data_IF_562898929251
#
_entry.id   IF_562898929251
#
_cell.length_a   1.000
_cell.length_b   1.000
_cell.length_c   1.000
_cell.angle_alpha   90.00
_cell.angle_beta   90.00
_cell.angle_gamma   90.00
#
_symmetry.space_group_name_H-M   'P 1'
#
loop_
_entity.id
_entity.type
_entity.pdbx_description
1 polymer ?
#
# COMPACT_ATOMS: atom_id res chain seq x y z
N UNK A 1 -15.28 3.95 -56.53
CA UNK A 1 -15.58 4.68 -58.30
C UNK A 1 -13.77 4.76 -58.55
N UNK A 2 -13.19 3.68 -59.43
CA UNK A 2 -12.91 3.47 -60.90
C UNK A 2 -11.59 4.26 -60.32
N UNK A 3 -10.51 3.23 -60.81
CA UNK A 3 -9.57 2.95 -61.97
C UNK A 3 -8.49 3.68 -62.40
N UNK A 4 -7.11 3.69 -61.99
CA UNK A 4 -6.55 3.30 -63.49
C UNK A 4 -5.16 3.03 -63.24
N UNK A 5 -4.78 1.66 -63.67
CA UNK A 5 -3.80 0.87 -64.06
C UNK A 5 -3.09 1.99 -64.99
N UNK A 6 -1.72 1.63 -65.02
CA UNK A 6 -0.89 1.68 -66.28
C UNK A 6 0.55 1.12 -66.21
N UNK A 7 0.49 0.03 -66.83
CA UNK A 7 1.93 -0.89 -67.61
C UNK A 7 2.60 0.36 -67.91
N UNK A 8 4.45 -0.25 -68.12
CA UNK A 8 5.24 0.32 -68.38
C UNK A 8 6.12 -0.89 -69.15
N UNK A 9 6.19 -1.35 -69.70
CA UNK A 9 6.70 -2.44 -70.66
C UNK A 9 8.60 -2.19 -70.80
N UNK A 10 9.22 -3.46 -70.41
CA UNK A 10 10.62 -4.33 -70.22
C UNK A 10 10.93 -3.97 -71.67
N UNK A 11 12.70 -3.70 -71.60
CA UNK A 11 13.02 -4.18 -72.77
C UNK A 11 14.43 -5.06 -72.71
N UNK A 12 14.10 -6.06 -72.90
CA UNK A 12 14.98 -7.42 -72.87
C UNK A 12 16.62 -6.99 -73.77
N UNK A 13 18.05 -6.94 -73.11
CA UNK A 13 18.97 -6.59 -74.22
C UNK A 13 19.62 -8.20 -73.40
N UNK A 14 19.83 -8.79 -74.33
CA UNK A 14 20.59 -10.20 -74.12
C UNK A 14 21.42 -9.96 -74.57
N UNK A 15 23.05 -9.81 -73.78
CA UNK A 15 24.33 -10.06 -74.27
C UNK A 15 24.64 -11.26 -74.31
N UNK A 16 25.20 -12.39 -74.76
CA UNK A 16 25.43 -13.76 -74.62
C UNK A 16 26.99 -13.44 -75.02
N UNK A 17 27.93 -13.44 -73.73
CA UNK A 17 28.83 -13.54 -73.46
C UNK A 17 29.38 -15.16 -73.27
N UNK A 18 29.91 -16.03 -75.03
CA UNK A 18 30.40 -16.85 -74.08
C UNK A 18 31.54 -16.74 -74.14
N UNK A 19 32.26 -17.30 -72.86
CA UNK A 19 33.42 -17.53 -72.86
C UNK A 19 33.78 -18.94 -72.02
N UNK A 20 34.42 -19.97 -72.98
CA UNK A 20 34.64 -20.79 -72.15
C UNK A 20 36.05 -20.87 -71.27
N UNK A 21 35.95 -21.23 -70.11
CA UNK A 21 37.01 -21.81 -69.56
C UNK A 21 36.62 -22.77 -68.29
N UNK A 22 36.68 -24.06 -68.64
CA UNK A 22 36.54 -25.17 -67.70
C UNK A 22 37.87 -25.25 -66.85
N UNK A 23 37.63 -24.20 -65.33
CA UNK A 23 38.48 -24.78 -64.60
C UNK A 23 37.78 -24.66 -63.43
N UNK A 24 36.87 -26.08 -63.30
CA UNK A 24 36.30 -25.92 -61.87
C UNK A 24 36.96 -26.28 -61.03
N UNK A 25 37.61 -25.18 -60.34
CA UNK A 25 38.55 -25.25 -59.05
C UNK A 25 37.03 -25.00 -58.02
N UNK A 26 36.17 -25.81 -57.75
CA UNK A 26 35.56 -25.32 -56.60
C UNK A 26 36.70 -25.27 -55.13
N UNK A 27 36.92 -23.52 -54.98
CA UNK A 27 37.44 -23.38 -53.85
C UNK A 27 36.42 -23.49 -52.62
N UNK A 28 36.47 -24.87 -52.24
CA UNK A 28 36.03 -24.78 -50.96
C UNK A 28 36.58 -24.16 -50.06
N UNK A 29 36.00 -22.84 -49.65
CA UNK A 29 36.42 -22.06 -48.35
C UNK A 29 36.73 -23.55 -47.11
N UNK A 30 37.51 -22.96 -46.51
CA UNK A 30 37.88 -23.85 -44.94
C UNK A 30 36.91 -23.70 -44.15
N UNK A 31 36.19 -24.58 -44.09
CA UNK A 31 34.71 -23.76 -42.84
C UNK A 31 35.38 -24.07 -41.70
N UNK A 32 36.46 -23.72 -41.18
CA UNK A 32 37.06 -24.06 -39.86
C UNK A 32 36.65 -25.06 -38.95
N UNK A 33 36.98 -25.18 -37.84
CA UNK A 33 37.25 -25.94 -36.38
C UNK A 33 37.16 -25.11 -35.28
N UNK A 34 36.24 -24.11 -34.73
CA UNK A 34 36.21 -23.71 -34.00
C UNK A 34 36.36 -24.49 -32.40
N UNK A 35 37.34 -24.49 -31.37
CA UNK A 35 36.94 -25.51 -30.21
C UNK A 35 37.16 -24.34 -29.16
N UNK A 36 36.08 -24.51 -28.23
CA UNK A 36 36.02 -23.48 -26.40
C UNK A 36 36.08 -24.17 -25.74
N UNK A 37 37.14 -24.25 -24.78
CA UNK A 37 36.90 -24.55 -23.14
C UNK A 37 36.94 -23.88 -22.03
N UNK A 38 36.50 -23.96 -21.32
CA UNK A 38 36.81 -23.35 -20.06
C UNK A 38 36.60 -24.33 -18.61
N UNK A 39 36.90 -23.57 -17.34
CA UNK A 39 37.29 -24.22 -16.35
C UNK A 39 36.06 -24.09 -15.02
N UNK A 40 35.59 -24.52 -14.02
CA UNK A 40 34.12 -24.34 -13.54
C UNK A 40 34.70 -23.01 -12.74
N UNK A 41 34.14 -22.02 -12.86
CA UNK A 41 34.45 -20.74 -12.04
C UNK A 41 34.15 -21.31 -10.32
N UNK A 42 34.97 -20.52 -8.93
CA UNK A 42 34.04 -20.43 -8.05
C UNK A 42 32.78 -20.36 -7.87
N UNK A 43 31.91 -20.42 -6.41
CA UNK A 43 31.12 -20.46 -6.34
C UNK A 43 30.72 -18.85 -6.05
N UNK A 44 29.31 -18.27 -6.39
CA UNK A 44 29.02 -16.96 -6.69
C UNK A 44 27.56 -17.06 -6.06
N UNK A 45 27.49 -15.78 -5.27
CA UNK A 45 26.67 -15.04 -4.50
C UNK A 45 25.29 -14.34 -5.80
N UNK A 46 24.05 -14.33 -5.44
CA UNK A 46 23.21 -13.78 -6.35
C UNK A 46 22.91 -12.49 -6.02
N UNK A 47 23.28 -11.54 -6.99
CA UNK A 47 23.59 -10.13 -6.88
C UNK A 47 24.73 -9.52 -7.00
N UNK A 48 25.66 -10.95 -7.37
CA UNK A 48 27.32 -10.39 -7.60
C UNK A 48 27.56 -10.63 -9.22
N UNK A 49 28.67 -10.13 -9.91
CA UNK A 49 29.47 -10.07 -10.80
C UNK A 49 30.04 -11.98 -10.48
N UNK A 50 29.92 -12.73 -11.62
CA UNK A 50 30.80 -13.93 -12.00
C UNK A 50 31.69 -13.37 -13.33
N UNK A 51 33.18 -13.82 -12.87
CA UNK A 51 33.89 -13.46 -14.15
C UNK A 51 34.89 -15.01 -14.28
N UNK A 52 34.35 -15.26 -15.54
CA UNK A 52 34.92 -16.54 -15.57
C UNK A 52 35.61 -16.67 -17.48
N UNK A 53 36.77 -17.44 -17.46
CA UNK A 53 37.82 -17.40 -18.79
C UNK A 53 37.70 -18.37 -19.32
N UNK A 54 37.36 -18.43 -20.81
CA UNK A 54 36.82 -19.43 -22.01
C UNK A 54 38.34 -19.57 -22.53
N UNK A 55 39.32 -20.36 -22.88
CA UNK A 55 40.19 -20.54 -23.56
C UNK A 55 39.25 -20.95 -24.97
N UNK A 56 39.48 -19.87 -26.38
CA UNK A 56 39.52 -20.11 -27.36
C UNK A 56 40.43 -20.33 -28.47
N UNK A 57 40.09 -21.37 -29.61
CA UNK A 57 40.93 -22.25 -30.24
C UNK A 57 39.96 -22.27 -31.97
N UNK A 58 41.37 -21.90 -32.90
CA UNK A 58 40.39 -22.20 -34.05
C UNK A 58 41.76 -23.14 -34.73
N UNK A 59 41.59 -24.55 -35.35
CA UNK A 59 42.62 -25.55 -35.69
C UNK A 59 42.90 -25.25 -37.08
N UNK A 60 41.92 -24.75 -37.65
CA UNK A 60 41.97 -24.77 -39.46
C UNK A 60 42.69 -23.57 -40.03
N UNK A 61 42.98 -22.61 -39.41
CA UNK A 61 43.86 -21.82 -39.35
C UNK A 61 42.22 -20.27 -40.21
N UNK A 62 41.31 -20.86 -39.83
CA UNK A 62 40.12 -19.73 -40.01
C UNK A 62 40.17 -18.74 -38.87
N UNK A 63 39.92 -17.29 -39.10
CA UNK A 63 39.69 -15.96 -38.02
C UNK A 63 38.41 -16.86 -36.91
N UNK A 64 38.83 -16.91 -35.48
CA UNK A 64 38.19 -16.51 -34.98
C UNK A 64 36.97 -14.86 -35.03
N UNK A 65 35.70 -15.20 -34.87
CA UNK A 65 34.61 -14.35 -34.77
C UNK A 65 34.12 -13.41 -33.14
N UNK A 66 33.80 -14.31 -32.89
CA UNK A 66 32.92 -13.73 -31.41
C UNK A 66 32.39 -14.70 -30.81
N UNK A 67 33.11 -14.97 -29.03
CA UNK A 67 32.74 -15.74 -28.09
C UNK A 67 31.19 -15.18 -27.43
N UNK A 68 29.98 -16.14 -27.05
CA UNK A 68 29.24 -15.55 -26.72
C UNK A 68 29.08 -16.84 -24.95
N UNK A 69 28.84 -15.67 -23.65
CA UNK A 69 28.96 -16.63 -23.01
C UNK A 69 27.05 -16.42 -22.33
N UNK A 70 26.52 -17.13 -22.01
CA UNK A 70 25.02 -17.04 -21.34
C UNK A 70 25.11 -17.66 -19.90
N UNK A 71 24.74 -16.99 -18.83
CA UNK A 71 24.58 -17.77 -17.47
C UNK A 71 22.85 -18.03 -17.85
N UNK A 72 22.71 -19.40 -17.17
CA UNK A 72 21.57 -20.06 -17.15
C UNK A 72 21.46 -20.43 -15.94
N UNK A 73 19.68 -20.43 -15.68
CA UNK A 73 19.43 -20.84 -14.12
C UNK A 73 17.99 -21.86 -14.96
N UNK A 74 17.91 -22.69 -14.40
CA UNK A 74 17.34 -23.87 -14.88
C UNK A 74 17.02 -24.24 -16.35
N UNK A 75 17.65 -23.65 -17.30
CA UNK A 75 17.88 -23.37 -18.84
C UNK A 75 17.61 -22.12 -19.17
N UNK A 76 17.05 -21.11 -18.75
CA UNK A 76 16.62 -19.94 -19.05
C UNK A 76 17.75 -19.22 -18.64
N UNK A 77 18.35 -18.06 -19.96
CA UNK A 77 18.94 -17.47 -20.04
C UNK A 77 18.87 -16.00 -18.91
N UNK A 78 19.77 -16.15 -18.11
CA UNK A 78 19.54 -15.03 -16.79
C UNK A 78 20.19 -13.99 -17.18
N UNK A 79 21.42 -14.26 -17.59
CA UNK A 79 22.39 -12.43 -18.27
C UNK A 79 23.40 -12.98 -19.42
N UNK A 80 24.18 -12.37 -20.31
CA UNK A 80 24.30 -12.92 -21.42
C UNK A 80 25.65 -11.78 -21.80
N UNK A 81 26.52 -11.86 -22.18
CA UNK A 81 27.88 -11.27 -23.15
C UNK A 81 28.48 -11.79 -23.87
N UNK A 82 28.95 -11.01 -24.93
CA UNK A 82 29.69 -10.87 -26.02
C UNK A 82 30.44 -10.26 -26.25
N UNK A 83 31.74 -11.14 -26.53
CA UNK A 83 32.93 -10.25 -26.68
C UNK A 83 33.31 -10.49 -28.06
N UNK A 84 34.40 -9.83 -28.90
CA UNK A 84 34.86 -10.16 -29.89
C UNK A 84 36.22 -11.03 -29.54
N UNK A 85 36.14 -12.51 -30.51
CA UNK A 85 38.07 -13.17 -30.14
C UNK A 85 38.19 -12.92 -31.72
N UNK A 86 39.85 -12.44 -31.80
CA UNK A 86 40.31 -11.94 -33.17
C UNK A 86 41.46 -13.10 -33.38
N UNK A 87 41.77 -14.01 -32.32
CA UNK A 87 43.07 -14.92 -32.34
C UNK A 87 42.42 -15.92 -31.16
N UNK A 88 43.46 -16.67 -31.47
CA UNK A 88 43.25 -17.96 -30.25
C UNK A 88 43.93 -17.57 -29.17
N UNK A 89 43.18 -17.69 -28.20
CA UNK A 89 43.81 -17.38 -26.76
C UNK A 89 42.87 -17.52 -25.84
N UNK A 90 43.07 -16.65 -24.32
CA UNK A 90 41.86 -16.87 -23.50
C UNK A 90 41.01 -15.09 -23.90
N UNK A 91 39.90 -15.55 -23.14
CA UNK A 91 38.56 -14.30 -22.85
C UNK A 91 37.76 -14.49 -21.73
N UNK A 92 38.19 -13.53 -21.19
CA UNK A 92 37.32 -12.96 -19.68
C UNK A 92 35.78 -12.55 -20.08
N UNK A 93 35.26 -13.37 -19.14
CA UNK A 93 33.92 -12.77 -19.55
C UNK A 93 32.74 -12.88 -18.44
N UNK A 94 32.61 -11.42 -17.78
CA UNK A 94 31.72 -11.06 -16.76
C UNK A 94 30.19 -10.84 -17.05
N UNK A 95 29.70 -11.57 -15.98
CA UNK A 95 28.22 -12.00 -15.84
C UNK A 95 27.74 -11.13 -14.84
N UNK A 96 26.92 -10.90 -14.78
CA UNK A 96 25.90 -10.42 -13.71
C UNK A 96 24.78 -11.46 -12.92
N UNK A 97 25.17 -12.14 -11.72
CA UNK A 97 24.14 -12.99 -11.33
C UNK A 97 23.03 -12.37 -10.60
N UNK A 98 21.75 -12.47 -11.36
CA UNK A 98 20.60 -11.52 -10.54
C UNK A 98 20.00 -12.39 -9.13
N UNK A 99 19.84 -11.65 -8.65
CA UNK A 99 19.27 -12.27 -6.94
C UNK A 99 17.13 -12.24 -7.76
N UNK A 100 17.48 -13.72 -8.05
CA UNK A 100 15.56 -13.78 -8.52
C UNK A 100 14.76 -14.43 -7.56
N UNK A 101 13.96 -13.46 -7.41
CA UNK A 101 12.61 -14.51 -6.72
C UNK A 101 12.29 -15.75 -6.94
N UNK A 102 12.09 -16.89 -5.80
CA UNK A 102 11.76 -18.33 -6.08
C UNK A 102 12.79 -19.10 -6.85
N UNK A 103 14.01 -18.31 -6.69
CA UNK A 103 15.10 -19.59 -7.35
C UNK A 103 15.94 -19.57 -6.18
N UNK A 104 16.09 -21.06 -5.46
CA UNK A 104 16.93 -21.00 -4.04
C UNK A 104 18.45 -21.28 -4.69
N UNK A 105 19.57 -21.67 -3.36
CA UNK A 105 20.85 -22.24 -3.95
C UNK A 105 20.28 -23.43 -4.69
N UNK A 106 21.95 -23.39 -5.59
CA UNK A 106 22.00 -24.53 -6.79
C UNK A 106 22.89 -24.26 -7.71
N UNK A 107 23.26 -25.34 -8.26
CA UNK A 107 24.03 -25.21 -9.79
C UNK A 107 22.97 -24.63 -11.09
N UNK A 108 23.87 -23.52 -11.30
CA UNK A 108 23.61 -22.42 -12.42
C UNK A 108 24.51 -23.25 -13.63
N UNK A 109 24.20 -22.81 -14.67
CA UNK A 109 25.38 -22.99 -15.98
C UNK A 109 25.89 -22.01 -16.63
N UNK A 110 27.26 -21.82 -17.31
CA UNK A 110 27.39 -20.92 -17.96
C UNK A 110 27.42 -21.73 -19.23
N UNK A 111 27.13 -21.05 -20.31
CA UNK A 111 27.26 -22.02 -22.01
C UNK A 111 27.71 -20.95 -22.25
N UNK A 112 29.18 -21.23 -23.00
CA UNK A 112 29.99 -20.42 -24.28
C UNK A 112 29.39 -20.86 -25.79
N UNK A 113 29.68 -20.29 -26.55
CA UNK A 113 29.25 -20.28 -28.01
C UNK A 113 30.28 -19.51 -28.49
N UNK A 114 31.26 -20.45 -29.08
CA UNK A 114 32.34 -19.38 -29.93
C UNK A 114 32.01 -19.32 -31.77
N UNK A 115 32.19 -18.76 -32.67
CA UNK A 115 31.79 -18.32 -33.76
C UNK A 115 32.99 -18.26 -34.62
N UNK A 116 33.48 -18.78 -35.39
CA UNK A 116 34.76 -18.07 -36.07
C UNK A 116 33.96 -17.14 -37.46
N UNK A 117 34.63 -16.61 -38.33
CA UNK A 117 34.27 -15.83 -39.72
C UNK A 117 32.90 -16.77 -40.77
N UNK A 118 32.98 -18.07 -40.99
CA UNK A 118 32.84 -18.77 -41.80
C UNK A 118 31.29 -19.03 -40.99
N UNK A 119 30.70 -18.07 -39.87
CA UNK A 119 29.72 -19.25 -39.07
C UNK A 119 29.50 -20.42 -38.07
N UNK A 120 30.71 -21.00 -38.09
CA UNK A 120 30.51 -22.06 -37.49
C UNK A 120 31.01 -22.14 -36.20
N UNK A 121 29.83 -22.64 -35.33
CA UNK A 121 30.10 -23.09 -33.76
C UNK A 121 30.80 -23.63 -33.45
N UNK A 122 31.26 -23.49 -31.60
CA UNK A 122 31.54 -24.62 -30.67
C UNK A 122 30.61 -24.24 -29.46
N UNK A 123 30.69 -25.54 -28.67
CA UNK A 123 29.66 -24.92 -27.67
C UNK A 123 30.46 -25.66 -26.34
N UNK A 124 30.39 -25.24 -25.36
CA UNK A 124 31.05 -25.72 -24.37
C UNK A 124 29.85 -25.07 -22.73
N UNK A 125 29.77 -26.03 -21.93
CA UNK A 125 28.99 -25.96 -20.43
C UNK A 125 29.83 -25.99 -19.63
N UNK A 126 29.78 -25.33 -18.39
CA UNK A 126 30.39 -25.46 -16.78
C UNK A 126 29.37 -25.30 -16.11
N UNK A 127 29.19 -25.90 -15.20
CA UNK A 127 28.20 -25.71 -14.54
C UNK A 127 29.30 -24.18 -12.81
N UNK A 128 28.18 -24.17 -12.43
CA UNK A 128 28.40 -23.26 -11.45
C UNK A 128 27.82 -22.56 -10.00
N UNK A 129 28.08 -22.94 -9.06
CA UNK A 129 27.16 -23.11 -7.55
C UNK A 129 27.02 -21.56 -7.65
N UNK A 130 25.47 -21.41 -7.34
CA UNK A 130 24.84 -20.04 -6.74
C UNK A 130 24.13 -20.08 -5.89
N UNK A 131 25.09 -19.44 -4.85
CA UNK A 131 24.17 -19.31 -3.72
C UNK A 131 23.28 -18.00 -3.09
N UNK A 132 22.00 -17.94 -2.49
CA UNK A 132 21.82 -16.62 -2.00
C UNK A 132 22.35 -15.74 -0.98
N UNK A 133 22.54 -14.60 -0.83
CA UNK A 133 23.16 -13.78 0.57
C UNK A 133 22.56 -14.04 1.29
N UNK A 134 23.44 -14.33 2.66
CA UNK A 134 23.11 -14.19 3.83
C UNK A 134 22.98 -12.76 4.40
N UNK A 135 22.08 -11.78 4.94
CA UNK A 135 21.87 -10.83 5.46
C UNK A 135 21.92 -10.53 6.95
N UNK A 136 22.97 -10.83 7.36
CA UNK A 136 23.61 -10.80 9.06
C UNK A 136 23.05 -9.06 9.14
N UNK A 137 22.37 -8.09 8.79
CA UNK A 137 22.00 -7.19 8.86
C UNK A 137 20.98 -6.52 8.49
N UNK A 138 20.01 -7.36 8.07
CA UNK A 138 18.60 -7.35 7.97
C UNK A 138 17.66 -6.40 8.63
N UNK A 139 16.89 -6.13 8.19
CA UNK A 139 16.21 -4.94 9.69
C UNK A 139 14.59 -5.07 9.21
N UNK A 140 13.57 -5.27 9.73
CA UNK A 140 12.52 -4.43 9.48
C UNK A 140 12.19 -2.77 9.92
N UNK A 141 11.65 -2.56 8.93
CA UNK A 141 11.62 -0.84 9.07
C UNK A 141 10.08 -0.40 9.25
N UNK A 142 9.51 -0.23 10.11
CA UNK A 142 8.19 0.78 10.30
C UNK A 142 7.95 2.00 9.50
N UNK A 143 6.30 2.30 9.69
CA UNK A 143 6.31 3.73 8.67
C UNK A 143 6.14 5.03 9.59
N UNK A 144 6.71 4.97 11.05
CA UNK A 144 7.64 5.91 11.51
C UNK A 144 8.55 5.45 11.29
N UNK A 145 9.58 4.49 10.54
CA UNK A 145 11.36 4.88 10.34
C UNK A 145 11.71 4.51 11.44
N UNK A 146 11.02 3.50 12.74
CA UNK A 146 11.73 3.21 13.43
C UNK A 146 12.39 1.39 13.49
N UNK A 147 13.31 0.93 13.03
CA UNK A 147 14.38 0.06 12.89
C UNK A 147 14.70 -0.85 13.61
N UNK A 148 13.85 -2.38 12.77
CA UNK A 148 14.52 -3.73 14.09
C UNK A 148 15.20 -4.47 13.44
N UNK A 149 15.92 -4.66 14.01
CA UNK A 149 17.09 -6.01 13.43
C UNK A 149 16.37 -7.39 13.78
N UNK A 150 16.51 -7.83 12.28
CA UNK A 150 16.09 -9.46 12.19
C UNK A 150 17.22 -10.57 12.33
N UNK A 151 16.66 -11.41 13.28
CA UNK A 151 17.42 -12.86 12.87
C UNK A 151 17.25 -13.74 11.74
N UNK A 152 18.35 -13.68 11.16
CA UNK A 152 18.41 -15.19 10.11
C UNK A 152 17.94 -16.60 10.91
N UNK A 153 17.03 -17.35 10.11
CA UNK A 153 16.65 -18.23 10.88
C UNK A 153 16.92 -19.34 9.14
N UNK A 154 16.13 -20.48 9.20
CA UNK A 154 16.01 -21.58 8.35
C UNK A 154 15.26 -21.13 6.84
N UNK A 155 15.76 -21.76 6.00
CA UNK A 155 15.26 -21.88 4.74
C UNK A 155 15.36 -20.19 4.21
N UNK A 156 15.89 -19.20 4.31
CA UNK A 156 15.96 -17.79 3.45
C UNK A 156 14.68 -16.95 4.77
N UNK A 157 13.91 -17.70 5.81
CA UNK A 157 13.82 -16.58 6.75
C UNK A 157 14.44 -16.26 7.69
N UNK A 158 13.81 -14.42 8.11
CA UNK A 158 14.06 -13.32 8.86
C UNK A 158 12.94 -13.52 9.62
N UNK A 159 13.13 -12.80 10.58
CA UNK A 159 12.51 -13.20 12.10
C UNK A 159 12.66 -11.88 13.08
N UNK A 160 12.12 -11.04 13.65
CA UNK A 160 11.90 -9.84 14.55
C UNK A 160 10.88 -10.16 15.23
N UNK A 161 11.11 -9.25 16.23
CA UNK A 161 9.21 -9.18 17.51
C UNK A 161 9.57 -7.22 17.42
N UNK A 162 7.94 -7.33 17.00
CA UNK A 162 7.55 -5.84 16.76
C UNK A 162 6.28 -5.10 18.03
N UNK A 163 6.67 -4.13 19.02
CA UNK A 163 5.03 -4.37 19.69
C UNK A 163 4.69 -3.16 19.25
N UNK A 164 3.38 -3.83 18.69
CA UNK A 164 2.19 -2.73 18.65
C UNK A 164 0.86 -2.55 18.90
N UNK A 165 0.33 -1.22 18.40
CA UNK A 165 -0.69 -1.07 19.28
C UNK A 165 -2.18 -1.44 18.85
N UNK A 166 -2.34 -1.22 17.06
CA UNK A 166 -3.09 -1.67 16.57
C UNK A 166 -2.98 -3.00 16.07
N UNK A 167 -3.83 -3.78 15.47
CA UNK A 167 -3.75 -5.25 14.69
C UNK A 167 -3.28 -4.51 12.78
N UNK A 168 -3.48 -3.55 12.59
CA UNK A 168 -2.63 -3.60 10.93
C UNK A 168 -1.32 -2.48 11.52
N UNK A 169 -0.62 -2.22 11.21
CA UNK A 169 0.43 -1.85 10.68
C UNK A 169 1.61 -1.92 9.38
N UNK A 170 2.17 -1.17 9.13
CA UNK A 170 3.27 -1.01 7.71
C UNK A 170 4.32 -1.16 8.35
N UNK A 171 5.25 -1.25 7.27
CA UNK A 171 6.71 -1.46 7.28
C UNK A 171 7.30 -1.98 6.05
N UNK A 172 8.65 -2.37 5.83
CA UNK A 172 9.18 -2.80 4.54
C UNK A 172 10.68 -3.36 5.12
N UNK A 173 11.18 -4.16 4.25
CA UNK A 173 12.47 -5.15 5.07
C UNK A 173 13.80 -4.41 4.02
N UNK A 174 14.52 -4.40 4.86
CA UNK A 174 15.84 -3.69 3.74
C UNK A 174 17.54 -3.77 4.78
N UNK A 175 18.59 -3.96 4.13
CA UNK A 175 19.89 -4.31 4.82
C UNK A 175 19.93 -2.93 5.39
N UNK A 176 21.16 -2.83 6.83
CA UNK A 176 20.91 -1.59 7.08
C UNK A 176 22.23 -0.70 6.84
N UNK A 177 22.67 -0.97 5.32
CA UNK A 177 23.53 -0.24 4.33
C UNK A 177 22.45 0.41 3.51
N UNK A 178 20.94 -0.08 3.54
CA UNK A 178 19.82 0.29 2.25
C UNK A 178 20.64 -0.13 0.86
N UNK A 179 21.40 -1.31 0.83
CA UNK A 179 21.55 -1.55 -0.86
C UNK A 179 20.39 -2.89 -0.84
N UNK A 180 20.07 -3.22 -0.06
CA UNK A 180 19.00 -4.58 -0.44
C UNK A 180 17.85 -3.81 0.42
N UNK A 181 16.58 -3.60 -0.60
CA UNK A 181 15.17 -3.02 -0.40
C UNK A 181 14.20 -3.81 -0.78
N UNK A 182 13.34 -4.37 0.03
CA UNK A 182 11.65 -5.03 -0.38
C UNK A 182 10.93 -4.51 0.82
N UNK A 183 10.07 -4.11 -0.39
CA UNK A 183 9.14 -3.28 -0.38
C UNK A 183 7.54 -3.29 -1.68
N UNK A 184 6.60 -2.34 -1.58
CA UNK A 184 5.49 -2.82 -2.11
C UNK A 184 5.87 -1.72 -3.17
N UNK A 185 5.52 -2.63 -4.08
CA UNK A 185 5.28 -1.57 -5.15
C UNK A 185 3.94 -1.27 -5.99
N UNK A 186 2.96 -1.22 -4.62
CA UNK A 186 1.58 -0.83 -4.71
C UNK A 186 0.43 -1.72 -5.16
N UNK A 187 0.94 -3.70 -5.05
CA UNK A 187 0.36 -4.79 -5.06
C UNK A 187 0.98 -6.03 -4.69
N UNK A 188 2.56 -5.92 -4.58
CA UNK A 188 3.49 -7.08 -4.46
C UNK A 188 4.68 -6.46 -3.67
N UNK A 189 5.47 -7.36 -3.46
CA UNK A 189 6.83 -7.20 -2.46
C UNK A 189 7.95 -7.36 -3.75
N UNK A 190 8.62 -5.97 -4.28
CA UNK A 190 9.52 -5.72 -5.24
C UNK A 190 10.50 -5.36 -4.43
N UNK A 191 12.09 -6.39 -5.28
CA UNK A 191 12.96 -5.95 -4.78
C UNK A 191 13.96 -4.35 -5.27
N UNK A 192 14.03 -3.51 -4.60
CA UNK A 192 14.55 -2.41 -4.90
C UNK A 192 13.64 -1.53 -4.82
N UNK A 193 12.32 -1.69 -3.76
CA UNK A 193 11.47 -0.78 -3.50
C UNK A 193 11.19 -0.39 -1.62
N UNK A 194 10.46 0.61 -1.51
CA UNK A 194 10.62 1.20 -0.50
C UNK A 194 9.82 1.82 0.37
N UNK A 195 8.55 1.16 -0.51
CA UNK A 195 7.55 1.39 -0.02
C UNK A 195 6.80 0.43 1.10
N UNK A 196 5.88 0.86 1.83
CA UNK A 196 5.21 -0.01 3.06
C UNK A 196 4.49 -1.47 2.45
N UNK A 197 4.51 -2.21 2.95
CA UNK A 197 3.81 -3.22 3.31
C UNK A 197 2.97 -3.44 4.24
N UNK A 198 1.43 -3.76 4.00
CA UNK A 198 0.50 -3.86 5.27
C UNK A 198 0.70 -5.40 5.68
N UNK A 199 0.76 -5.56 6.93
CA UNK A 199 0.46 -6.61 8.26
C UNK A 199 -0.67 -6.42 9.12
N UNK A 200 -1.17 -8.24 9.22
CA UNK A 200 -2.14 -8.05 10.18
C UNK A 200 -1.63 -8.99 10.81
N UNK A 201 -1.94 -8.84 12.56
CA UNK A 201 -2.10 -9.36 13.32
C UNK A 201 -3.69 -9.20 14.43
N UNK A 202 -3.94 -10.90 14.64
CA UNK A 202 -4.76 -10.89 15.22
C UNK A 202 -4.76 -10.55 16.90
N UNK A 203 -3.45 -10.47 17.76
CA UNK A 203 -3.24 -9.66 18.18
C UNK A 203 -2.53 -8.16 18.69
N UNK A 204 -2.78 -7.76 19.78
CA UNK A 204 -1.85 -6.24 20.11
C UNK A 204 -0.88 -7.13 21.02
N UNK A 205 0.32 -5.71 20.94
CA UNK A 205 1.41 -5.97 21.59
C UNK A 205 2.59 -6.54 20.94
N UNK A 206 3.80 -7.51 21.78
CA UNK A 206 4.94 -8.10 21.03
C UNK A 206 4.15 -9.17 19.91
N UNK A 207 4.36 -8.65 18.15
CA UNK A 207 4.55 -10.17 17.61
C UNK A 207 5.52 -10.10 16.97
N UNK A 208 5.53 -11.45 16.37
CA UNK A 208 6.28 -11.36 15.26
C UNK A 208 6.43 -11.20 13.99
N UNK A 209 7.58 -10.05 13.61
CA UNK A 209 7.26 -10.09 12.28
C UNK A 209 8.51 -11.18 11.44
N UNK A 210 7.32 -11.73 10.18
CA UNK A 210 8.60 -12.76 9.23
C UNK A 210 8.80 -12.29 8.10
N UNK A 211 9.91 -12.36 7.41
CA UNK A 211 10.05 -12.03 5.61
C UNK A 211 11.32 -13.59 5.33
N UNK A 212 10.52 -13.80 4.06
CA UNK A 212 11.27 -14.93 3.41
C UNK A 212 11.94 -13.99 1.93
N UNK A 213 13.51 -14.21 2.33
CA UNK A 213 13.94 -13.54 0.86
C UNK A 213 13.72 -14.29 -0.12
N UNK A 214 13.92 -15.58 -0.19
CA UNK A 214 13.44 -16.41 -1.55
C UNK A 214 12.23 -16.15 -2.22
N UNK A 215 11.14 -16.22 -1.64
CA UNK A 215 9.70 -16.46 -1.74
C UNK A 215 9.16 -15.02 -1.79
N UNK A 216 9.77 -13.79 -0.44
CA UNK A 216 8.95 -13.04 -0.72
C UNK A 216 8.01 -13.27 0.19
N UNK A 217 7.54 -13.74 0.58
CA UNK A 217 6.55 -14.26 1.99
C UNK A 217 6.67 -13.30 3.31
N UNK A 218 5.98 -12.82 3.34
CA UNK A 218 5.51 -12.02 4.87
C UNK A 218 4.34 -11.88 5.67
N UNK A 219 4.64 -11.84 7.26
CA UNK A 219 3.58 -12.05 7.86
C UNK A 219 4.32 -10.92 9.34
N UNK A 220 3.67 -10.95 10.33
CA UNK A 220 1.80 -11.59 10.13
C UNK A 220 0.83 -11.62 9.06
N UNK A 221 0.27 -12.36 8.52
CA UNK A 221 -0.94 -11.87 7.57
C UNK A 221 -2.26 -12.51 8.21
N UNK A 222 -2.63 -12.26 9.66
CA UNK A 222 -4.14 -13.10 10.23
C UNK A 222 -4.86 -12.41 9.78
N UNK A 223 -5.91 -12.82 9.96
CA UNK A 223 -7.59 -12.66 10.19
C UNK A 223 -7.83 -11.81 11.56
N UNK A 224 -7.79 -10.31 11.64
CA UNK A 224 -8.48 -9.94 12.80
C UNK A 224 -9.98 -10.32 13.02
N UNK A 225 -10.25 -10.74 14.10
CA UNK A 225 -11.60 -11.55 14.33
C UNK A 225 -12.77 -10.30 14.72
N UNK A 226 -13.66 -10.88 14.01
CA UNK A 226 -14.41 -9.47 14.23
C UNK A 226 -15.25 -9.79 15.84
N UNK A 227 -15.46 -9.01 16.04
CA UNK A 227 -16.25 -9.24 17.69
C UNK A 227 -17.74 -8.64 17.71
N UNK A 228 -18.70 -9.24 18.03
CA UNK A 228 -20.00 -8.96 17.82
C UNK A 228 -20.47 -8.13 18.74
N UNK A 229 -21.13 -7.18 18.92
CA UNK A 229 -22.01 -6.20 19.61
C UNK A 229 -22.95 -6.63 19.35
N UNK A 230 -23.97 -7.36 20.55
CA UNK A 230 -24.99 -7.99 20.85
C UNK A 230 -26.05 -7.02 21.08
N UNK A 231 -27.69 -6.50 20.39
CA UNK A 231 -28.66 -5.71 20.50
C UNK A 231 -29.73 -6.90 20.34
N UNK A 232 -30.84 -6.56 21.68
CA UNK A 232 -32.35 -6.45 21.40
C UNK A 232 -32.88 -5.33 21.60
N UNK A 233 -34.30 -5.42 21.31
CA UNK A 233 -35.35 -3.99 21.59
C UNK A 233 -35.12 -4.15 23.11
N UNK A 234 -35.34 -5.24 23.96
CA UNK A 234 -35.02 -4.87 25.58
C UNK A 234 -33.66 -4.47 26.12
N UNK A 235 -32.60 -4.62 25.25
CA UNK A 235 -31.55 -4.96 25.80
C UNK A 235 -30.76 -3.75 24.40
N UNK A 236 -30.98 -2.71 24.03
CA UNK A 236 -30.71 -2.01 22.90
C UNK A 236 -29.68 -0.99 23.22
N UNK A 237 -28.63 -0.99 24.39
CA UNK A 237 -27.75 -0.23 24.75
C UNK A 237 -26.23 -1.64 24.91
N UNK A 238 -25.14 -0.82 24.27
CA UNK A 238 -23.81 -1.39 24.58
C UNK A 238 -22.79 -0.76 25.24
N UNK A 239 -22.13 -0.76 26.21
CA UNK A 239 -21.05 -0.20 26.06
C UNK A 239 -20.20 -0.82 26.35
N UNK A 240 -18.96 -0.59 25.58
CA UNK A 240 -17.52 -1.32 26.07
C UNK A 240 -16.14 -0.42 25.17
N UNK A 241 -14.71 -0.90 25.54
CA UNK A 241 -14.58 -0.79 25.12
C UNK A 241 -13.64 -1.09 23.69
N UNK A 242 -13.51 0.32 23.00
CA UNK A 242 -13.43 -0.23 21.47
C UNK A 242 -12.04 0.34 20.78
N UNK A 243 -11.56 -0.54 20.03
CA UNK A 243 -10.06 -0.55 19.94
C UNK A 243 -10.61 -0.09 18.41
N UNK A 244 -9.91 0.96 17.99
CA UNK A 244 -9.80 1.68 16.39
C UNK A 244 -8.44 0.57 15.67
N UNK A 245 -9.28 0.75 14.50
CA UNK A 245 -9.06 -0.89 13.32
C UNK A 245 -9.52 -1.76 13.61
N UNK A 246 -9.74 -2.44 14.39
CA UNK A 246 -10.73 -3.56 15.08
C UNK A 246 -12.02 -3.69 14.32
N UNK A 247 -12.18 -4.64 13.40
CA UNK A 247 -13.33 -4.98 13.19
C UNK A 247 -14.53 -5.83 14.40
N UNK A 248 -16.05 -5.17 14.28
CA UNK A 248 -16.82 -5.35 15.00
C UNK A 248 -18.21 -6.03 14.12
N UNK A 249 -19.46 -6.29 14.17
CA UNK A 249 -20.36 -6.98 13.81
C UNK A 249 -21.55 -6.66 14.81
N UNK A 250 -22.87 -6.22 14.07
CA UNK A 250 -24.02 -6.17 14.59
C UNK A 250 -24.79 -6.72 14.75
N UNK A 251 -25.25 -7.32 16.00
CA UNK A 251 -25.61 -8.53 16.46
C UNK A 251 -27.52 -8.62 16.56
N UNK A 252 -28.02 -8.65 15.97
CA UNK A 252 -29.49 -8.83 16.50
C UNK A 252 -30.92 -7.25 15.88
N UNK A 253 -29.80 -6.96 15.15
CA UNK A 253 -30.48 -5.79 14.31
C UNK A 253 -30.71 -6.51 12.48
N UNK A 254 -31.72 -5.69 11.91
CA UNK A 254 -31.74 -5.94 10.77
C UNK A 254 -30.92 -5.44 9.71
N UNK A 255 -30.55 -5.87 8.73
CA UNK A 255 -30.12 -5.23 7.47
C UNK A 255 -30.57 -3.81 7.25
N UNK A 256 -29.06 -3.04 6.95
CA UNK A 256 -29.43 -1.62 6.24
C UNK A 256 -29.82 -0.74 6.87
N UNK A 257 -29.15 -1.19 8.59
CA UNK A 257 -29.80 0.34 9.50
C UNK A 257 -28.62 1.35 8.84
N UNK A 258 -28.85 2.42 9.82
CA UNK A 258 -27.83 3.23 9.55
C UNK A 258 -26.96 3.31 10.56
N UNK A 259 -25.14 3.81 10.52
CA UNK A 259 -24.35 3.23 11.25
C UNK A 259 -23.34 4.56 10.67
N UNK A 260 -22.94 5.27 11.88
CA UNK A 260 -22.35 6.36 11.90
C UNK A 260 -21.06 6.04 11.26
N UNK A 261 -20.62 6.52 9.97
CA UNK A 261 -19.13 6.33 9.29
C UNK A 261 -18.12 7.23 10.37
N UNK A 262 -18.22 8.39 10.85
CA UNK A 262 -17.52 8.88 11.83
C UNK A 262 -16.86 7.80 12.93
N UNK A 263 -17.53 6.99 13.47
CA UNK A 263 -17.50 6.07 14.39
C UNK A 263 -17.33 4.49 13.62
N UNK A 264 -17.39 4.13 12.81
CA UNK A 264 -17.76 2.65 12.12
C UNK A 264 -17.98 2.78 9.96
N UNK A 265 -16.72 1.98 10.11
CA UNK A 265 -16.10 2.50 8.68
C UNK A 265 -16.99 0.86 8.05
N UNK A 266 -18.34 0.73 7.18
CA UNK A 266 -18.64 -0.46 6.68
C UNK A 266 -17.08 -1.24 5.62
N UNK A 267 -17.41 -2.48 6.05
CA UNK A 267 -16.36 -3.06 5.14
C UNK A 267 -16.93 -3.70 3.92
N UNK A 268 -18.20 -3.75 3.69
CA UNK A 268 -19.24 -4.50 2.89
C UNK A 268 -19.23 -5.79 2.77
N UNK A 269 -19.26 -7.01 3.99
CA UNK A 269 -18.99 -8.05 4.16
C UNK A 269 -19.95 -8.29 5.67
N UNK A 270 -20.60 -7.35 6.09
CA UNK A 270 -21.36 -7.38 7.48
C UNK A 270 -20.23 -7.14 8.48
N UNK A 271 -19.46 -6.99 8.44
CA UNK A 271 -18.71 -6.35 9.31
C UNK A 271 -18.13 -4.52 9.76
N UNK A 272 -17.71 -3.66 10.63
CA UNK A 272 -17.77 -2.67 10.50
C UNK A 272 -16.32 -2.51 11.03
N UNK A 273 -15.25 -1.66 10.34
CA UNK A 273 -14.22 -1.47 11.38
C UNK A 273 -14.38 -0.10 12.27
N UNK A 274 -14.16 0.14 13.42
CA UNK A 274 -13.92 1.42 14.23
C UNK A 274 -12.96 2.35 13.86
N UNK A 275 -13.25 3.23 13.89
CA UNK A 275 -12.62 4.53 13.36
C UNK A 275 -12.28 5.47 14.03
N UNK A 276 -13.07 5.41 15.32
CA UNK A 276 -12.35 6.70 16.45
C UNK A 276 -11.15 5.79 17.24
N UNK A 277 -10.68 6.58 18.37
CA UNK A 277 -9.45 6.17 19.24
C UNK A 277 -10.17 5.65 20.28
N UNK A 278 -9.22 4.61 20.37
CA UNK A 278 -8.99 3.64 21.33
C UNK A 278 -9.99 4.20 23.04
N UNK A 279 -10.90 3.71 23.36
CA UNK A 279 -11.61 3.85 24.15
C UNK A 279 -12.98 3.45 24.71
N UNK A 280 -13.47 3.72 25.73
CA UNK A 280 -14.93 3.39 26.17
C UNK A 280 -15.74 4.39 25.75
N UNK A 281 -16.96 3.32 24.38
CA UNK A 281 -18.24 4.17 24.28
C UNK A 281 -19.56 3.26 24.40
N UNK A 282 -20.20 4.22 24.31
CA UNK A 282 -21.84 3.56 24.40
C UNK A 282 -22.53 3.93 23.20
N UNK A 283 -23.16 2.42 22.95
CA UNK A 283 -23.71 2.41 21.18
C UNK A 283 -25.34 2.31 22.00
N UNK A 284 -26.26 2.97 21.23
CA UNK A 284 -27.61 2.74 21.71
C UNK A 284 -28.04 2.03 20.37
N UNK A 285 -29.01 1.11 20.21
CA UNK A 285 -29.95 0.60 18.93
C UNK A 285 -31.14 1.45 19.07
N UNK A 286 -31.35 2.32 17.98
CA UNK A 286 -32.74 2.86 18.22
C UNK A 286 -33.41 2.56 17.10
N UNK A 287 -34.32 1.42 17.66
CA UNK A 287 -35.33 0.72 16.25
C UNK A 287 -35.94 1.58 15.94
N UNK A 288 -36.72 2.13 16.50
CA UNK A 288 -38.29 3.12 15.51
C UNK A 288 -37.20 4.02 14.33
N UNK A 289 -35.91 4.28 14.16
CA UNK A 289 -34.89 4.59 13.65
C UNK A 289 -34.68 3.92 12.20
N UNK A 290 -34.20 2.90 12.67
CA UNK A 290 -33.08 1.80 12.23
C UNK A 290 -32.06 2.48 12.03
N UNK A 291 -31.17 2.37 13.29
CA UNK A 291 -30.01 3.36 13.49
C UNK A 291 -29.54 3.21 14.58
N UNK A 292 -28.22 3.42 15.20
CA UNK A 292 -27.68 3.48 16.34
C UNK A 292 -27.30 5.25 16.53
N UNK A 293 -26.90 5.22 17.67
CA UNK A 293 -26.25 6.80 18.61
C UNK A 293 -25.26 5.80 19.10
N UNK A 294 -24.31 7.18 19.14
CA UNK A 294 -23.08 6.23 19.38
C UNK A 294 -22.06 7.56 20.30
N UNK A 295 -21.87 7.25 21.23
CA UNK A 295 -20.76 8.60 22.05
C UNK A 295 -19.85 8.23 22.84
N UNK A 296 -18.79 8.60 23.31
CA UNK A 296 -17.47 8.53 24.27
C UNK A 296 -17.91 8.65 25.49
N UNK A 297 -17.57 7.55 26.26
CA UNK A 297 -17.70 7.49 27.94
C UNK A 297 -18.79 6.32 28.33
N UNK A 298 -19.56 5.92 29.59
CA UNK A 298 -20.35 4.97 29.67
C UNK A 298 -21.55 5.84 28.95
N UNK A 299 -22.64 4.81 29.40
CA UNK A 299 -23.88 5.26 29.40
C UNK A 299 -24.41 6.41 30.22
N UNK A 300 -23.97 5.93 31.61
CA UNK A 300 -24.26 6.89 32.82
C UNK A 300 -23.49 7.71 33.03
N UNK A 301 -22.14 8.05 32.49
CA UNK A 301 -20.99 8.91 32.56
C UNK A 301 -20.65 8.79 31.20
N UNK A 302 -21.65 10.20 30.13
CA UNK A 302 -20.87 10.38 28.62
C UNK A 302 -19.59 11.02 29.33
N UNK A 303 -18.46 11.14 28.05
CA UNK A 303 -17.27 11.80 28.28
C UNK A 303 -17.53 13.03 28.08
N UNK A 304 -16.81 13.91 28.74
CA UNK A 304 -16.51 15.87 28.50
C UNK A 304 -15.35 16.04 28.41
N UNK A 305 -15.41 17.14 27.13
CA UNK A 305 -14.13 17.82 27.26
C UNK A 305 -12.95 18.06 28.21
N UNK A 306 -12.10 17.81 28.34
CA UNK A 306 -10.79 18.45 29.43
C UNK A 306 -10.13 19.03 28.93
N UNK A 307 -9.73 20.22 29.57
CA UNK A 307 -8.86 21.46 29.20
C UNK A 307 -7.92 21.21 28.54
N UNK A 308 -7.35 20.16 28.53
CA UNK A 308 -5.84 19.33 27.59
C UNK A 308 -6.39 19.50 26.28
N UNK A 309 -7.74 19.35 25.87
CA UNK A 309 -8.71 19.06 24.47
C UNK A 309 -8.72 17.74 24.25
N UNK A 310 -9.01 16.77 25.31
CA UNK A 310 -9.27 15.39 25.17
C UNK A 310 -10.56 15.29 25.68
N UNK A 311 -10.88 13.92 25.50
CA UNK A 311 -12.33 13.83 25.78
C UNK A 311 -13.26 13.74 24.79
N UNK A 312 -14.44 14.77 24.92
CA UNK A 312 -15.92 14.39 23.60
C UNK A 312 -16.34 16.12 23.34
N UNK A 313 -16.57 16.06 22.48
CA UNK A 313 -17.04 17.46 21.66
C UNK A 313 -18.10 16.92 21.07
N UNK A 314 -19.59 17.55 21.80
CA UNK A 314 -20.66 17.48 21.35
C UNK A 314 -21.45 18.65 20.48
N UNK A 315 -22.47 18.64 19.88
CA UNK A 315 -23.74 19.42 19.48
C UNK A 315 -24.83 19.23 19.93
N UNK A 316 -25.51 20.86 20.09
CA UNK A 316 -26.72 20.87 20.54
C UNK A 316 -27.17 22.23 19.77
N UNK A 317 -28.36 21.95 19.30
CA UNK A 317 -29.43 23.18 18.32
C UNK A 317 -30.53 23.53 18.37
N UNK A 318 -31.07 23.84 17.48
CA UNK A 318 -32.41 23.77 16.62
C UNK A 318 -32.26 22.31 16.15
N UNK A 319 -33.78 22.14 16.24
CA UNK A 319 -34.26 20.71 15.74
C UNK A 319 -33.95 20.66 13.90
N UNK A 320 -32.71 20.52 13.60
CA UNK A 320 -32.44 20.40 12.56
C UNK A 320 -31.50 19.49 11.84
N UNK A 321 -30.91 19.07 12.91
CA UNK A 321 -29.56 18.38 12.81
C UNK A 321 -30.03 16.69 13.94
N UNK A 322 -29.66 15.70 13.81
CA UNK A 322 -29.62 14.78 14.27
C UNK A 322 -29.27 12.87 13.41
N UNK A 323 -28.75 12.14 14.23
CA UNK A 323 -28.11 10.47 13.71
C UNK A 323 -29.10 9.72 14.63
N UNK A 324 -29.59 8.75 13.73
CA UNK A 324 -29.66 8.42 12.62
C UNK A 324 -30.49 9.72 11.67
N UNK A 325 -31.08 10.49 12.28
CA UNK A 325 -31.52 11.18 11.18
C UNK A 325 -32.11 12.50 12.25
N UNK A 326 -32.36 13.83 11.39
CA UNK A 326 -33.00 14.78 11.88
C UNK A 326 -34.37 14.78 12.52
N UNK A 327 -35.56 14.30 11.97
CA UNK A 327 -36.53 14.17 12.12
C UNK A 327 -36.78 14.14 13.47
N UNK A 328 -36.39 12.81 13.99
CA UNK A 328 -36.86 12.81 16.02
C UNK A 328 -35.76 14.59 16.33
N UNK A 329 -35.35 15.08 16.15
CA UNK A 329 -34.41 16.03 16.42
C UNK A 329 -35.20 16.86 17.62
N UNK A 330 -34.61 17.48 18.87
CA UNK A 330 -35.28 18.14 19.57
C UNK A 330 -34.67 19.99 19.84
N UNK A 331 -35.37 20.99 20.18
CA UNK A 331 -34.54 21.58 20.00
C UNK A 331 -34.14 22.15 21.02
N UNK A 332 -32.81 22.21 21.50
CA UNK A 332 -31.66 22.97 22.45
C UNK A 332 -32.29 21.58 23.65
N UNK A 333 -32.44 20.50 23.34
CA UNK A 333 -31.95 19.70 24.20
C UNK A 333 -30.80 18.95 24.74
N UNK A 334 -30.21 18.40 25.75
CA UNK A 334 -28.99 18.27 26.14
C UNK A 334 -28.68 16.59 27.11
N UNK A 335 -29.76 15.81 26.46
CA UNK A 335 -29.59 14.80 26.96
C UNK A 335 -28.64 13.83 26.02
N UNK A 336 -28.33 12.82 26.51
CA UNK A 336 -27.34 11.89 25.12
C UNK A 336 -28.39 11.22 23.81
N UNK A 337 -30.11 11.12 24.18
CA UNK A 337 -30.25 10.89 23.25
C UNK A 337 -30.71 11.88 22.18
N UNK A 338 -30.33 13.27 22.50
CA UNK A 338 -30.84 14.66 21.43
C UNK A 338 -29.41 15.21 21.40
N UNK A 339 -28.81 15.15 21.86
CA UNK A 339 -26.93 15.86 21.94
C UNK A 339 -26.71 15.35 21.17
N UNK A 340 -25.71 15.62 20.45
CA UNK A 340 -24.89 14.19 19.00
C UNK A 340 -23.23 14.32 19.75
N UNK A 341 -22.88 13.71 19.95
CA UNK A 341 -21.53 12.91 20.08
C UNK A 341 -20.57 13.30 18.85
N UNK A 342 -19.60 13.89 18.83
CA UNK A 342 -18.48 14.01 17.42
C UNK A 342 -17.76 12.67 17.87
N UNK A 343 -17.33 12.08 16.43
CA UNK A 343 -16.43 10.60 16.61
C UNK A 343 -15.15 11.08 17.10
N UNK A 344 -14.01 11.10 17.58
CA UNK A 344 -12.37 11.50 18.14
C UNK A 344 -12.00 10.65 17.47
N UNK A 345 -11.61 11.45 15.84
CA UNK A 345 -11.01 10.28 15.08
C UNK A 345 -9.40 10.40 14.93
N UNK A 346 -8.73 11.41 16.04
CA UNK A 346 -7.37 11.09 16.06
C UNK A 346 -7.01 11.92 17.63
N UNK A 347 -6.30 12.06 18.60
CA UNK A 347 -6.29 12.72 19.63
C UNK A 347 -6.34 14.16 19.60
N UNK A 348 -7.76 14.78 20.13
CA UNK A 348 -7.84 16.10 19.66
C UNK A 348 -8.61 16.29 18.88
N UNK A 349 -8.78 15.60 17.80
CA UNK A 349 -9.75 15.51 16.64
C UNK A 349 -10.96 15.27 16.54
N UNK A 350 -11.83 15.61 16.54
CA UNK A 350 -13.07 15.30 16.64
C UNK A 350 -14.14 15.62 15.65
N UNK A 351 -14.94 14.87 14.94
CA UNK A 351 -15.64 14.90 13.60
C UNK A 351 -16.88 14.15 13.53
N UNK A 352 -17.86 15.02 12.82
CA UNK A 352 -19.44 14.41 12.58
C UNK A 352 -19.16 14.55 10.98
N UNK A 353 -20.04 13.73 10.68
CA UNK A 353 -20.28 14.18 9.34
C UNK A 353 -21.73 13.82 8.73
N UNK A 354 -22.28 14.99 7.77
CA UNK A 354 -23.51 15.04 7.29
C UNK A 354 -23.85 15.10 6.50
N UNK A 355 -25.05 13.99 5.71
CA UNK A 355 -25.63 13.75 4.81
C UNK A 355 -26.86 14.86 5.01
N UNK A 356 -26.87 16.05 3.86
CA UNK A 356 -28.10 17.14 3.81
C UNK A 356 -29.56 16.41 3.36
N UNK A 357 -30.59 16.46 3.87
CA UNK A 357 -31.83 15.74 4.10
C UNK A 357 -31.59 14.12 4.82
N UNK A 358 -30.70 13.90 5.38
CA UNK A 358 -30.60 12.97 6.22
C UNK A 358 -30.99 13.47 8.14
N UNK A 359 -29.80 13.71 8.29
CA UNK A 359 -28.54 14.05 9.44
C UNK A 359 -28.95 15.26 9.82
N UNK A 360 -29.00 16.17 8.70
CA UNK A 360 -28.36 18.08 8.37
C UNK A 360 -29.88 18.25 7.72
N UNK A 361 -30.89 19.17 8.26
CA UNK A 361 -31.94 19.74 7.16
C UNK A 361 -31.73 20.37 6.18
N UNK A 362 -31.80 19.91 4.99
CA UNK A 362 -31.37 21.18 4.06
C UNK A 362 -32.33 22.46 3.94
N UNK A 363 -32.34 23.51 3.30
CA UNK A 363 -32.26 24.76 2.94
C UNK A 363 -30.72 25.80 3.57
N UNK A 364 -31.77 26.98 3.91
CA UNK A 364 -30.64 28.33 3.94
C UNK A 364 -30.69 29.02 5.33
N UNK A 365 -30.77 27.85 6.35
CA UNK A 365 -30.56 28.09 7.47
C UNK A 365 -29.78 26.63 8.35
N UNK A 366 -29.18 27.09 9.52
CA UNK A 366 -28.62 25.78 10.59
C UNK A 366 -28.69 26.72 11.68
N UNK A 367 -28.68 26.08 12.93
CA UNK A 367 -28.27 26.96 14.18
C UNK A 367 -28.11 25.85 15.01
N UNK A 368 -27.21 25.54 15.14
CA UNK A 368 -26.43 24.77 16.59
C UNK A 368 -25.07 25.20 17.33
N UNK A 369 -24.53 24.94 18.10
CA UNK A 369 -23.07 24.75 18.34
C UNK A 369 -22.57 23.88 19.32
N UNK A 370 -21.49 23.95 19.27
CA UNK A 370 -20.52 22.58 19.82
C UNK A 370 -19.98 23.17 21.44
N UNK A 371 -19.97 21.99 22.09
CA UNK A 371 -20.07 21.80 23.56
C UNK A 371 -19.27 21.14 23.96
N UNK A 372 -18.14 21.15 24.94
CA UNK A 372 -17.41 20.14 25.31
C UNK A 372 -18.33 18.85 26.56
N UNK A 373 -19.70 19.20 26.55
CA UNK A 373 -20.25 18.12 27.58
C UNK A 373 -21.45 18.20 26.54
N UNK A 374 -22.20 16.99 27.03
CA UNK A 374 -24.10 16.59 26.94
C UNK A 374 -24.60 17.63 27.21
N UNK A 375 -24.63 18.84 27.74
CA UNK A 375 -25.00 19.75 28.86
C UNK A 375 -24.43 21.09 27.94
N UNK A 376 -25.21 22.08 28.79
CA UNK A 376 -25.13 23.73 29.29
C UNK A 376 -24.15 23.41 30.18
N UNK A 377 -22.81 23.93 29.64
CA UNK A 377 -21.46 24.39 29.98
C UNK A 377 -20.24 23.90 28.98
N UNK A 378 -19.30 24.30 28.99
CA UNK A 378 -17.92 23.92 27.83
C UNK A 378 -18.34 24.54 26.76
N UNK A 379 -18.66 26.03 26.42
CA UNK A 379 -19.67 26.21 25.06
C UNK A 379 -18.32 26.78 24.35
N UNK A 380 -18.24 26.71 23.40
CA UNK A 380 -16.92 26.77 22.14
C UNK A 380 -17.77 28.11 21.39
N UNK A 381 -16.88 29.51 21.69
CA UNK A 381 -17.16 31.01 20.68
C UNK A 381 -15.74 30.96 19.83
N UNK A 382 -15.98 32.45 19.96
CA UNK A 382 -15.05 32.90 19.05
C UNK A 382 -13.70 33.58 19.85
N UNK A 383 -14.15 33.82 21.09
CA UNK A 383 -13.49 34.40 21.92
C UNK A 383 -13.69 33.01 23.60
N UNK A 384 -12.38 33.66 24.53
CA UNK A 384 -12.85 32.68 26.42
C UNK A 384 -12.18 31.97 26.06
N UNK A 385 -12.62 30.99 27.03
CA UNK A 385 -11.73 29.75 27.42
C UNK A 385 -11.64 28.64 26.30
N UNK A 386 -12.94 28.59 25.77
CA UNK A 386 -13.39 27.52 24.48
C UNK A 386 -13.54 28.40 23.28
N UNK A 387 -12.03 28.06 22.56
CA UNK A 387 -12.00 29.05 21.32
C UNK A 387 -12.68 28.40 19.93
N UNK A 388 -13.08 28.65 19.12
CA UNK A 388 -13.50 28.11 17.76
C UNK A 388 -13.06 28.97 16.51
N UNK A 389 -12.54 28.92 15.44
CA UNK A 389 -12.19 29.77 14.24
C UNK A 389 -12.89 28.62 12.83
N UNK A 390 -12.85 29.61 12.29
CA UNK A 390 -13.51 28.51 10.81
C UNK A 390 -13.22 29.89 9.44
N UNK A 391 -12.36 29.39 8.62
CA UNK A 391 -12.17 29.72 6.98
C UNK A 391 -12.96 29.20 6.43
N UNK A 392 -13.57 28.57 6.49
CA UNK A 392 -14.41 27.60 5.44
C UNK A 392 -15.91 28.69 4.95
N UNK A 393 -15.96 29.00 4.09
CA UNK A 393 -17.87 29.31 3.54
C UNK A 393 -19.13 28.54 4.10
N UNK A 394 -18.96 27.48 4.47
CA UNK A 394 -20.38 27.19 4.40
C UNK A 394 -20.97 27.02 5.67
N UNK A 395 -19.88 26.84 6.63
CA UNK A 395 -20.57 26.99 7.95
C UNK A 395 -19.36 28.01 8.97
N UNK A 396 -20.48 29.03 9.35
CA UNK A 396 -19.20 29.99 10.17
C UNK A 396 -19.57 29.82 11.73
N UNK A 397 -18.33 30.65 12.85
CA UNK A 397 -19.06 30.67 14.08
C UNK A 397 -19.37 32.04 14.48
N UNK A 398 -20.68 32.41 14.70
CA UNK A 398 -21.15 33.45 14.72
C UNK A 398 -20.60 34.54 15.99
N UNK A 399 -19.62 35.57 16.31
CA UNK A 399 -19.10 36.63 17.25
C UNK A 399 -20.15 36.36 17.98
N UNK A 400 -19.37 36.37 19.13
CA UNK A 400 -20.32 36.71 20.69
C UNK A 400 -20.69 35.69 20.77
N UNK A 401 -22.02 34.23 20.56
CA UNK A 401 -22.56 33.54 20.75
C UNK A 401 -22.43 32.48 20.66
N UNK A 402 -21.20 32.21 19.60
CA UNK A 402 -20.85 31.14 18.95
C UNK A 402 -21.57 30.10 18.40
N UNK A 403 -22.80 30.24 18.13
CA UNK A 403 -23.40 29.64 17.04
C UNK A 403 -22.97 29.18 16.37
N UNK A 404 -23.11 27.97 15.18
CA UNK A 404 -22.89 27.85 14.08
C UNK A 404 -24.25 28.20 12.91
N UNK A 405 -23.68 28.97 12.08
CA UNK A 405 -25.13 29.26 11.04
C UNK A 405 -24.07 28.92 9.84
N UNK A 406 -25.19 29.42 8.58
CA UNK A 406 -24.55 29.09 7.47
C UNK A 406 -23.88 30.68 6.79
N UNK A 407 -22.92 30.26 5.85
CA UNK A 407 -22.25 31.72 5.39
C UNK A 407 -23.43 32.55 4.36
N UNK A 408 -23.13 33.41 3.90
CA UNK A 408 -23.80 34.32 3.52
C UNK A 408 -24.12 33.81 2.10
N UNK A 409 -25.58 33.39 1.77
CA UNK A 409 -25.70 33.06 0.25
C UNK A 409 -26.04 31.46 0.47
N UNK A 410 -25.17 30.72 0.68
CA UNK A 410 -24.78 29.81 1.09
C UNK A 410 -25.98 28.87 1.58
N UNK A 411 -26.49 27.51 0.81
CA UNK A 411 -28.15 26.71 0.85
C UNK A 411 -27.14 25.44 0.84
N UNK A 412 -28.06 24.48 1.82
CA UNK A 412 -27.68 23.15 2.13
C UNK A 412 -28.86 22.20 1.32
N UNK A 413 -28.26 21.44 -0.01
CA UNK A 413 -28.78 20.94 -0.69
C UNK A 413 -29.35 19.21 -0.30
N UNK A 414 -30.31 18.61 -0.26
CA UNK A 414 -30.15 17.67 -0.34
C UNK A 414 -29.49 16.46 -0.81
N UNK A 415 -28.84 15.43 -0.43
CA UNK A 415 -28.01 14.66 -0.88
C UNK A 415 -25.98 15.03 -0.83
N UNK A 416 -26.33 16.54 -0.50
CA UNK A 416 -24.54 16.58 -0.15
C UNK A 416 -24.03 16.62 1.12
N UNK A 417 -23.13 15.98 1.21
CA UNK A 417 -22.46 15.30 2.28
C UNK A 417 -21.16 16.39 3.17
N UNK A 418 -21.54 17.31 3.87
CA UNK A 418 -20.56 17.91 4.88
C UNK A 418 -19.74 16.72 5.76
N UNK A 419 -18.34 16.82 5.46
CA UNK A 419 -17.42 16.93 7.00
C UNK A 419 -17.19 17.54 8.08
N UNK A 420 -17.48 18.04 8.73
CA UNK A 420 -16.59 18.79 9.96
C UNK A 420 -16.33 18.52 10.96
N UNK A 421 -14.80 19.16 10.89
CA UNK A 421 -13.43 18.56 12.05
C UNK A 421 -13.55 19.48 12.73
N UNK A 422 -14.10 19.27 13.86
CA UNK A 422 -12.41 20.34 15.25
C UNK A 422 -11.55 19.84 15.63
N UNK A 423 -10.28 20.68 15.27
CA UNK A 423 -8.81 20.26 15.56
C UNK A 423 -8.57 20.86 17.21
N UNK A 424 -8.25 20.53 18.27
CA UNK A 424 -7.77 21.30 19.44
C UNK A 424 -6.30 20.88 19.46
N UNK A 425 -5.62 19.67 18.60
CA UNK A 425 -4.37 20.12 19.24
C UNK A 425 -3.24 21.06 19.04
N UNK A 426 -3.61 22.23 18.85
CA UNK A 426 -3.56 23.58 19.19
C UNK A 426 -3.73 24.31 21.18
N UNK A 427 -4.57 23.44 21.50
CA UNK A 427 -5.35 23.87 22.98
C UNK A 427 -6.70 24.15 22.53
N UNK A 428 -7.25 24.29 23.65
CA UNK A 428 -8.95 24.66 23.26
C UNK A 428 -9.42 25.63 23.07
N UNK A 429 -7.86 26.86 23.29
CA UNK A 429 -8.14 28.83 23.26
C UNK A 429 -7.57 28.37 21.81
N UNK A 430 -7.25 27.59 20.87
CA UNK A 430 -7.38 27.95 19.32
C UNK A 430 -7.57 26.57 18.59
N UNK A 431 -9.06 26.71 18.91
CA UNK A 431 -9.20 25.21 18.23
C UNK A 431 -9.96 25.51 16.64
N UNK A 432 -10.07 24.96 15.59
CA UNK A 432 -10.39 25.14 14.41
C UNK A 432 -11.26 24.21 14.02
N UNK A 433 -12.46 25.12 13.13
CA UNK A 433 -13.30 24.22 12.55
C UNK A 433 -12.82 24.11 11.39
N UNK A 434 -12.54 22.97 10.68
CA UNK A 434 -12.59 22.70 8.95
C UNK A 434 -13.77 22.17 8.64
N UNK A 435 -13.98 22.31 7.67
CA UNK A 435 -15.19 21.75 6.90
C UNK A 435 -14.80 21.45 5.28
N UNK A 436 -15.20 20.06 4.87
CA UNK A 436 -14.91 19.24 3.78
C UNK A 436 -16.29 19.20 3.21
N UNK A 437 -16.59 19.47 2.07
CA UNK A 437 -17.32 18.95 1.10
C UNK A 437 -17.28 18.07 0.16
N UNK A 438 -18.10 16.50 0.44
CA UNK A 438 -17.27 15.34 0.04
C UNK A 438 -18.52 15.19 -1.46
#
# INVERSE_FOLDING_TARGET
MRKNIIFGFATLLAVALTACSNDDYKYEAPSGSPVVTATQPADVLMGDELTITANCQETSGVALSTLKAELCFSGEVVDRKTVRTASPGDYTVTLNVPFKQYVPNGQATVRFTLQNVTTKTAVTEVPVNVERPHFTDMQFVDADGNTYPMAEGDDYNYSTTVSIANNGFKGHFQTADGKWLFGSNGAEVELGKDGNLEFLSAQTGDVTVTFNTCDYSYGPQESIPVIPLTFSEADNVVTKDLVKGQPYSFVGIKDGWYTDPDFFIDNGDGSYTFNAIDGTYTIKAVYNQNGFRIHAGTADSPLSLQPDGTGAVWIIGDAVYGKPTFAEAQNWWTDTDHALCMAPVAEKVYQVTFTIGQQLKGGNSTNFKFFGQAGWGIEFKDAGDYVLTTDNPWFIVNAGDGNIHLGDGVQLVNGETYVLTIDLTAGVKAGVLKVEKK
#
